data_IF_267299086207
#
_entry.id   IF_267299086207
#
_cell.length_a   1.000
_cell.length_b   1.000
_cell.length_c   1.000
_cell.angle_alpha   90.00
_cell.angle_beta   90.00
_cell.angle_gamma   90.00
#
_symmetry.space_group_name_H-M   'P 1'
#
loop_
_entity.id
_entity.type
_entity.pdbx_description
1 polymer ?
#
# COMPACT_ATOMS: atom_id res chain seq x y z
N UNK A 1 23.62 -24.78 -12.56
CA UNK A 1 22.65 -24.72 -14.08
C UNK A 1 21.06 -24.41 -13.91
N UNK A 2 21.14 -22.77 -13.47
CA UNK A 2 19.72 -22.09 -13.10
C UNK A 2 19.23 -21.83 -14.25
N UNK A 3 18.02 -23.03 -14.86
CA UNK A 3 17.21 -22.10 -15.71
C UNK A 3 15.88 -21.27 -15.30
N UNK A 4 16.29 -20.13 -15.07
CA UNK A 4 15.41 -18.67 -15.57
C UNK A 4 14.12 -19.12 -16.16
N UNK A 5 12.83 -19.40 -15.33
CA UNK A 5 11.65 -19.48 -16.57
C UNK A 5 11.19 -18.20 -16.39
N UNK A 6 11.03 -17.80 -17.66
CA UNK A 6 10.35 -16.25 -18.04
C UNK A 6 8.57 -16.73 -17.77
N UNK A 7 8.40 -15.99 -16.38
CA UNK A 7 7.48 -15.53 -16.28
C UNK A 7 7.37 -14.38 -17.10
N UNK A 8 6.54 -14.15 -17.91
CA UNK A 8 5.93 -13.10 -18.71
C UNK A 8 5.08 -12.16 -17.79
N UNK A 9 5.75 -11.33 -16.95
CA UNK A 9 4.53 -10.51 -16.44
C UNK A 9 4.02 -9.44 -17.39
N UNK A 10 2.58 -10.03 -17.86
CA UNK A 10 1.60 -9.06 -18.38
C UNK A 10 2.51 -7.43 -18.16
N UNK A 11 2.78 -6.72 -18.87
CA UNK A 11 2.70 -5.54 -18.59
C UNK A 11 1.08 -5.34 -17.92
N UNK A 12 1.18 -4.32 -17.23
CA UNK A 12 0.25 -3.89 -16.70
C UNK A 12 -0.45 -2.98 -18.39
N UNK A 13 -2.05 -3.68 -18.25
CA UNK A 13 -2.44 -3.33 -19.31
C UNK A 13 -2.48 -1.92 -19.90
N UNK A 14 -1.80 -1.72 -21.03
CA UNK A 14 -1.23 0.03 -21.11
C UNK A 14 -2.41 0.68 -20.95
N UNK A 15 -2.47 1.44 -20.46
CA UNK A 15 -3.97 2.10 -20.27
C UNK A 15 -4.24 2.47 -20.96
N UNK A 16 -5.63 2.32 -21.58
CA UNK A 16 -6.04 2.29 -22.99
C UNK A 16 -6.69 3.73 -23.26
N UNK A 17 -5.38 4.57 -24.02
CA UNK A 17 -5.64 5.60 -24.05
C UNK A 17 -7.76 6.29 -24.40
N UNK A 18 -8.25 5.98 -23.18
CA UNK A 18 -9.77 6.29 -22.97
C UNK A 18 -9.66 8.07 -23.24
N UNK A 19 -11.06 8.52 -24.24
CA UNK A 19 -11.06 10.30 -24.37
C UNK A 19 -11.88 9.57 -23.13
N UNK A 20 -11.78 10.84 -22.51
CA UNK A 20 -12.22 11.51 -20.83
C UNK A 20 -13.84 11.71 -21.60
N UNK A 21 -14.53 10.95 -20.96
CA UNK A 21 -16.44 11.73 -20.75
C UNK A 21 -15.81 12.75 -19.87
N UNK A 22 -17.13 13.64 -20.49
CA UNK A 22 -16.90 15.18 -19.61
C UNK A 22 -17.49 15.31 -18.44
N UNK A 23 -16.60 14.84 -17.36
CA UNK A 23 -16.35 15.31 -15.82
C UNK A 23 -16.71 16.85 -15.65
N UNK A 24 -16.97 16.61 -14.68
CA UNK A 24 -17.65 18.38 -14.06
C UNK A 24 -16.34 18.77 -14.15
N UNK A 25 -15.89 20.12 -14.93
CA UNK A 25 -15.10 20.70 -15.46
C UNK A 25 -14.02 21.19 -13.91
N UNK A 26 -12.77 20.56 -14.61
CA UNK A 26 -11.66 21.02 -13.62
C UNK A 26 -11.88 22.76 -13.00
N UNK A 27 -12.18 23.48 -13.42
CA UNK A 27 -11.89 24.68 -13.37
C UNK A 27 -13.19 25.16 -12.17
N UNK A 28 -14.16 24.45 -11.80
CA UNK A 28 -15.00 24.40 -10.61
C UNK A 28 -14.52 24.53 -9.52
N UNK A 29 -13.21 23.26 -9.16
CA UNK A 29 -12.21 23.17 -8.13
C UNK A 29 -11.21 24.27 -7.63
N UNK A 30 -11.20 24.44 -8.90
CA UNK A 30 -10.00 25.27 -9.65
C UNK A 30 -10.40 27.22 -8.67
N UNK A 31 -11.59 27.37 -9.25
CA UNK A 31 -12.45 28.68 -8.83
C UNK A 31 -12.69 28.39 -6.54
N UNK A 32 -13.10 27.68 -6.30
CA UNK A 32 -13.12 27.10 -5.01
C UNK A 32 -11.60 27.13 -4.42
N UNK A 33 -10.61 26.71 -4.67
CA UNK A 33 -9.28 26.70 -5.00
C UNK A 33 -8.66 28.43 -4.54
N UNK A 34 -9.02 29.46 -5.52
CA UNK A 34 -8.64 30.26 -5.66
C UNK A 34 -9.28 31.47 -4.55
N UNK A 35 -10.25 30.96 -3.96
CA UNK A 35 -11.35 31.72 -3.40
C UNK A 35 -11.00 31.50 -1.74
N UNK A 36 -10.37 30.46 -1.78
CA UNK A 36 -9.60 30.20 -0.14
C UNK A 36 -8.13 30.84 0.37
N UNK A 37 -7.38 31.19 -0.89
CA UNK A 37 -6.34 31.62 -0.82
C UNK A 37 -6.22 32.58 -0.51
N UNK A 38 -7.36 33.79 -0.48
CA UNK A 38 -7.35 34.85 -0.93
C UNK A 38 -7.49 35.77 0.54
N UNK A 39 -7.82 35.26 1.34
CA UNK A 39 -8.23 35.48 2.62
C UNK A 39 -8.04 35.52 4.45
N UNK A 40 -6.07 35.25 4.35
CA UNK A 40 -5.88 34.36 5.26
C UNK A 40 -4.56 35.29 5.78
N UNK A 41 -4.59 36.87 6.44
CA UNK A 41 -3.34 37.02 6.67
C UNK A 41 -2.15 35.75 8.11
N UNK A 42 -1.23 35.94 8.45
CA UNK A 42 -0.34 35.28 8.73
C UNK A 42 -0.32 34.73 9.87
N UNK A 43 -1.21 35.43 11.03
CA UNK A 43 -0.87 34.68 12.76
C UNK A 43 -1.97 34.25 12.93
N UNK A 44 -3.32 34.12 12.08
CA UNK A 44 -4.45 32.49 12.12
C UNK A 44 -4.12 31.28 11.91
N UNK A 45 -2.55 31.12 11.31
CA UNK A 45 -2.29 29.80 10.47
C UNK A 45 -2.09 28.65 10.91
N UNK A 46 -1.91 28.37 12.13
CA UNK A 46 -1.55 27.17 12.32
C UNK A 46 -2.88 26.44 12.58
N UNK A 47 -3.99 26.99 13.34
CA UNK A 47 -5.54 25.48 13.03
C UNK A 47 -6.75 26.22 11.93
N UNK A 48 -6.27 27.57 10.60
CA UNK A 48 -7.11 27.29 9.54
C UNK A 48 -6.24 26.55 8.93
N UNK A 49 -5.31 26.13 8.60
CA UNK A 49 -4.47 25.70 7.14
C UNK A 49 -4.72 24.13 7.97
N UNK A 50 -4.94 23.42 8.87
CA UNK A 50 -5.61 22.29 8.73
C UNK A 50 -7.42 21.75 8.09
N UNK A 51 -7.72 22.73 8.27
CA UNK A 51 -9.37 23.02 7.91
C UNK A 51 -9.74 23.19 6.52
N UNK A 52 -8.80 24.11 5.74
CA UNK A 52 -9.05 23.76 4.53
C UNK A 52 -8.02 23.07 3.74
N UNK A 53 -7.15 22.30 4.25
CA UNK A 53 -6.06 20.99 3.74
C UNK A 53 -7.03 20.08 4.17
N UNK A 54 -8.15 19.72 4.95
CA UNK A 54 -9.20 18.61 5.08
C UNK A 54 -9.60 18.81 4.07
N UNK A 55 -10.32 19.74 4.30
CA UNK A 55 -11.58 20.50 3.35
C UNK A 55 -11.36 20.37 1.71
N UNK A 56 -10.05 20.56 1.06
CA UNK A 56 -9.68 20.27 -0.09
C UNK A 56 -9.11 18.76 -0.73
N UNK A 57 -8.60 18.38 0.60
CA UNK A 57 -8.48 16.68 0.35
C UNK A 57 -9.75 16.15 0.16
N UNK A 58 -11.25 16.34 1.12
CA UNK A 58 -12.42 15.88 1.16
C UNK A 58 -13.24 16.05 -0.09
N UNK A 59 -12.67 17.13 -1.09
CA UNK A 59 -13.19 17.31 -2.15
C UNK A 59 -12.42 16.73 -3.09
N UNK A 60 -11.58 16.78 -3.25
CA UNK A 60 -10.84 16.00 -4.10
C UNK A 60 -10.58 14.40 -4.36
N UNK A 61 -11.25 13.74 -2.78
CA UNK A 61 -11.25 12.86 -2.95
C UNK A 61 -12.68 12.31 -2.88
N UNK A 62 -13.56 13.09 -2.93
CA UNK A 62 -14.81 12.54 -3.63
C UNK A 62 -14.71 12.55 -5.08
N UNK A 63 -14.38 13.60 -5.79
CA UNK A 63 -14.27 13.81 -6.82
C UNK A 63 -13.29 12.55 -7.72
N UNK A 64 -12.54 12.07 -7.13
CA UNK A 64 -12.34 10.92 -7.49
C UNK A 64 -12.30 10.26 -7.51
N UNK A 65 -13.02 9.84 -6.56
CA UNK A 65 -13.87 8.27 -5.97
C UNK A 65 -14.80 8.46 -6.80
N UNK A 66 -15.86 9.68 -7.38
CA UNK A 66 -17.04 9.64 -8.61
C UNK A 66 -16.66 8.68 -9.87
N UNK A 67 -15.16 9.25 -10.00
CA UNK A 67 -14.57 8.77 -11.69
C UNK A 67 -13.74 7.75 -11.24
N UNK A 68 -13.65 7.32 -10.12
CA UNK A 68 -12.76 5.48 -10.32
C UNK A 68 -14.06 4.72 -9.80
N UNK A 69 -14.90 4.92 -9.56
CA UNK A 69 -16.23 4.15 -9.17
C UNK A 69 -16.35 2.89 -10.18
N UNK A 70 -16.02 2.78 -11.60
CA UNK A 70 -16.18 1.97 -12.75
C UNK A 70 -15.32 1.24 -12.88
N UNK A 71 -14.19 1.56 -12.63
CA UNK A 71 -12.54 0.68 -12.73
C UNK A 71 -13.12 -0.05 -11.12
N UNK A 72 -13.02 0.51 -10.41
CA UNK A 72 -12.84 -0.30 -8.91
C UNK A 72 -13.83 -1.49 -9.10
N UNK A 73 -14.82 -1.29 -9.75
CA UNK A 73 -16.06 -2.82 -9.74
C UNK A 73 -15.51 -3.51 -10.86
N UNK A 74 -15.28 -2.95 -12.22
CA UNK A 74 -14.99 -3.91 -12.97
C UNK A 74 -13.35 -5.09 -12.34
N UNK A 75 -12.31 -3.94 -11.63
CA UNK A 75 -11.06 -4.78 -10.99
C UNK A 75 -11.42 -5.70 -10.04
N UNK A 76 -12.44 -5.39 -9.39
CA UNK A 76 -12.86 -6.32 -7.96
C UNK A 76 -13.85 -7.20 -8.56
N UNK A 77 -14.25 -7.28 -10.21
CA UNK A 77 -15.04 -8.76 -10.15
C UNK A 77 -13.90 -9.42 -11.48
N UNK A 78 -12.99 -9.38 -11.45
CA UNK A 78 -11.62 -9.55 -12.22
C UNK A 78 -11.59 -11.51 -11.88
N UNK A 79 -11.64 -11.79 -11.12
CA UNK A 79 -11.14 -13.08 -10.47
C UNK A 79 -9.65 -13.89 -10.79
N UNK A 80 -8.75 -12.24 -10.84
CA UNK A 80 -7.51 -12.39 -10.97
C UNK A 80 -6.74 -11.84 -9.85
N UNK A 81 -5.70 -12.67 -9.42
CA UNK A 81 -4.91 -12.26 -8.23
C UNK A 81 -4.08 -10.65 -8.57
N UNK A 82 -3.64 -11.04 -9.79
CA UNK A 82 -2.86 -9.87 -10.39
C UNK A 82 -3.73 -8.75 -10.48
N UNK A 83 -4.61 -8.39 -10.38
CA UNK A 83 -5.52 -7.32 -10.69
C UNK A 83 -5.50 -7.16 -9.21
N UNK A 84 -5.71 -8.00 -8.53
CA UNK A 84 -6.12 -7.92 -6.64
C UNK A 84 -5.04 -6.60 -5.97
N UNK A 85 -4.10 -7.84 -6.89
CA UNK A 85 -2.63 -7.05 -6.27
C UNK A 85 -3.09 -5.70 -6.11
N UNK A 86 -3.23 -5.10 -7.46
CA UNK A 86 -3.20 -3.57 -7.77
C UNK A 86 -4.40 -3.39 -7.14
N UNK A 87 -5.69 -3.65 -7.11
CA UNK A 87 -6.80 -3.41 -6.54
C UNK A 87 -6.49 -3.01 -4.93
N UNK A 88 -5.56 -3.62 -4.33
CA UNK A 88 -5.58 -3.57 -2.83
C UNK A 88 -5.11 -1.84 -2.41
N UNK A 89 -3.99 -1.08 -3.36
CA UNK A 89 -4.17 0.29 -3.31
C UNK A 89 -5.12 0.80 -3.19
N UNK A 90 -6.02 1.01 -4.32
CA UNK A 90 -7.82 1.35 -3.57
C UNK A 90 -8.49 0.83 -2.67
N UNK A 91 -8.25 0.03 -2.11
CA UNK A 91 -9.21 -0.45 -1.46
C UNK A 91 -8.51 0.32 0.21
N UNK A 92 -7.13 -0.03 0.15
CA UNK A 92 -6.11 0.62 1.60
C UNK A 92 -6.95 1.99 1.58
N UNK A 93 -6.83 2.98 0.27
CA UNK A 93 -7.06 3.95 0.23
C UNK A 93 -8.51 4.14 0.81
N UNK A 94 -9.67 3.34 -0.14
CA UNK A 94 -10.71 3.89 1.15
C UNK A 94 -10.92 3.39 2.17
N UNK A 95 -10.82 2.24 2.53
CA UNK A 95 -10.21 2.11 4.47
C UNK A 95 -9.67 3.00 4.85
N UNK A 96 -8.97 3.95 4.73
CA UNK A 96 -8.44 4.80 5.03
C UNK A 96 -8.87 6.23 5.24
N UNK A 97 -9.88 6.12 4.14
CA UNK A 97 -10.81 7.90 3.84
C UNK A 97 -11.96 7.27 5.40
N UNK A 98 -12.54 6.00 4.98
CA UNK A 98 -13.02 5.86 6.08
C UNK A 98 -12.70 5.93 7.61
N UNK A 99 -11.57 5.03 7.93
CA UNK A 99 -11.38 5.67 9.20
C UNK A 99 -11.14 7.35 9.65
N UNK A 100 -10.31 7.70 8.60
CA UNK A 100 -10.27 9.15 9.20
C UNK A 100 -11.77 10.38 9.11
N UNK A 101 -12.85 9.47 8.18
CA UNK A 101 -13.94 10.11 8.45
C UNK A 101 -15.13 9.62 8.87
N UNK A 102 -15.24 8.47 9.86
CA UNK A 102 -15.86 7.50 10.11
C UNK A 102 -17.49 7.65 9.13
N UNK A 103 -16.97 7.72 7.64
CA UNK A 103 -17.95 7.49 6.80
C UNK A 103 -18.37 5.63 6.67
N UNK A 104 -19.46 5.35 7.23
CA UNK A 104 -20.59 4.31 6.65
C UNK A 104 -20.28 4.36 4.91
N UNK A 105 -20.45 5.30 3.92
CA UNK A 105 -21.01 5.28 2.87
C UNK A 105 -19.67 4.81 2.62
N UNK A 106 -18.69 5.31 2.72
CA UNK A 106 -16.90 5.00 2.37
C UNK A 106 -16.57 3.28 2.61
N UNK A 107 -17.26 2.84 3.70
CA UNK A 107 -17.14 1.95 4.26
C UNK A 107 -17.55 0.66 3.58
N UNK A 108 -18.79 0.68 3.47
CA UNK A 108 -20.03 0.25 2.71
C UNK A 108 -19.23 -0.45 1.39
N UNK A 109 -18.87 0.57 0.50
CA UNK A 109 -18.49 0.87 -0.69
C UNK A 109 -17.20 -0.19 -1.31
N UNK A 110 -16.04 -0.05 -0.08
CA UNK A 110 -15.01 -0.96 0.70
C UNK A 110 -15.49 -2.22 0.10
N UNK A 111 -16.27 -2.60 1.16
CA UNK A 111 -16.74 -3.80 2.06
C UNK A 111 -17.52 -4.62 0.11
N UNK A 112 -18.70 -3.71 -0.51
CA UNK A 112 -18.70 -4.24 -1.78
C UNK A 112 -17.74 -4.98 -2.79
N UNK A 113 -16.85 -3.89 -2.97
CA UNK A 113 -15.47 -4.33 -3.82
C UNK A 113 -15.19 -5.82 -3.04
N UNK A 114 -15.14 -5.71 -1.83
CA UNK A 114 -13.87 -6.90 -1.31
C UNK A 114 -15.18 -8.26 -1.54
N UNK A 115 -16.54 -7.90 -0.85
CA UNK A 115 -17.23 -9.10 -0.98
C UNK A 115 -17.42 -9.35 -2.39
N UNK A 116 -17.45 -8.93 -3.42
CA UNK A 116 -17.43 -9.33 -5.01
C UNK A 116 -15.85 -10.00 -5.36
N UNK A 117 -14.67 -9.45 -4.85
CA UNK A 117 -13.21 -10.19 -4.68
C UNK A 117 -13.36 -11.19 -4.41
N UNK A 118 -13.85 -11.67 -3.29
CA UNK A 118 -14.01 -12.88 -2.53
C UNK A 118 -14.71 -13.83 -3.29
N UNK A 119 -16.12 -13.58 -3.51
CA UNK A 119 -17.47 -14.26 -4.49
C UNK A 119 -16.48 -14.71 -5.56
N UNK A 120 -15.09 -14.36 -5.98
CA UNK A 120 -14.74 -15.00 -7.26
C UNK A 120 -13.76 -15.62 -7.02
N UNK A 121 -13.47 -15.92 -5.87
CA UNK A 121 -12.18 -16.96 -5.63
C UNK A 121 -13.06 -18.08 -5.95
N UNK A 122 -11.88 -19.20 -6.67
CA UNK A 122 -12.34 -20.30 -7.24
C UNK A 122 -11.79 -21.71 -6.15
N UNK A 123 -12.36 -22.78 -5.96
CA UNK A 123 -11.62 -24.14 -5.23
C UNK A 123 -10.45 -24.59 -6.00
N UNK A 124 -9.85 -24.52 -5.32
CA UNK A 124 -8.69 -25.77 -5.85
C UNK A 124 -7.95 -26.93 -4.77
N UNK A 125 -7.63 -27.76 -5.24
CA UNK A 125 -7.70 -28.84 -4.19
C UNK A 125 -6.15 -29.53 -4.12
N UNK A 126 -5.54 -29.57 -3.35
CA UNK A 126 -4.42 -29.80 -2.98
C UNK A 126 -3.86 -30.86 -1.83
N UNK A 127 -3.16 -32.27 -1.99
CA UNK A 127 -3.00 -32.69 -0.73
C UNK A 127 -4.58 -33.01 0.14
N UNK A 128 -5.52 -33.69 -0.95
CA UNK A 128 -6.90 -34.06 -0.31
C UNK A 128 -7.42 -32.95 0.16
N UNK A 129 -6.91 -31.13 0.91
CA UNK A 129 -7.79 -30.64 1.09
C UNK A 129 -8.18 -29.49 -0.16
N UNK A 130 -9.52 -28.93 -0.10
CA UNK A 130 -10.07 -27.57 -0.76
C UNK A 130 -10.06 -26.51 -0.10
N UNK A 131 -9.24 -25.69 -1.33
CA UNK A 131 -8.43 -24.26 -0.35
C UNK A 131 -9.61 -23.46 -1.76
N UNK A 132 -9.66 -22.12 -1.14
CA UNK A 132 -10.15 -20.63 -2.06
C UNK A 132 -8.86 -20.37 -2.25
N UNK A 133 -8.82 -19.77 -3.83
CA UNK A 133 -7.95 -18.60 -4.25
C UNK A 133 -8.13 -17.88 -5.40
N UNK A 134 -7.52 -16.56 -5.91
CA UNK A 134 -7.67 -16.01 -7.24
C UNK A 134 -6.74 -16.87 -8.20
N UNK A 135 -7.56 -16.55 -9.30
CA UNK A 135 -6.60 -17.49 -10.88
C UNK A 135 -5.40 -16.03 -11.04
N UNK A 136 -4.57 -16.43 -12.09
CA UNK A 136 -4.43 -17.55 -12.74
C UNK A 136 -3.39 -18.47 -11.73
N UNK A 137 -3.55 -19.57 -12.29
CA UNK A 137 -2.50 -20.75 -11.31
C UNK A 137 -1.41 -20.74 -11.74
N UNK A 138 -0.01 -21.19 -11.35
CA UNK A 138 1.10 -21.16 -12.01
C UNK A 138 1.41 -23.13 -11.62
N UNK A 139 1.86 -23.62 -13.01
CA UNK A 139 2.80 -24.78 -12.53
C UNK A 139 4.65 -23.86 -12.38
N UNK A 140 4.81 -24.51 -11.34
CA UNK A 140 6.20 -24.03 -11.12
C UNK A 140 7.25 -25.61 -11.76
N UNK A 141 8.30 -25.30 -11.51
CA UNK A 141 9.20 -26.47 -12.02
C UNK A 141 9.48 -27.69 -10.97
N UNK A 142 9.31 -27.13 -9.49
CA UNK A 142 8.67 -28.01 -8.37
C UNK A 142 7.64 -28.43 -7.81
N UNK A 143 6.40 -28.47 -8.99
CA UNK A 143 5.40 -28.98 -9.00
C UNK A 143 4.32 -28.94 -10.29
N UNK A 144 4.12 -30.33 -10.57
CA UNK A 144 3.47 -30.20 -11.81
C UNK A 144 1.76 -29.48 -11.45
N UNK A 145 1.51 -29.07 -9.86
CA UNK A 145 0.08 -28.65 -10.12
C UNK A 145 0.12 -27.38 -9.95
N UNK A 146 -1.34 -26.87 -10.16
CA UNK A 146 -1.23 -25.30 -10.53
C UNK A 146 -1.26 -24.76 -9.10
N UNK A 147 -0.81 -23.43 -8.57
CA UNK A 147 -0.32 -23.30 -7.77
C UNK A 147 -1.01 -21.42 -7.78
N UNK A 148 -1.70 -20.86 -7.01
CA UNK A 148 -1.51 -19.16 -6.51
C UNK A 148 -0.64 -18.25 -6.41
N UNK A 149 -0.54 -17.36 -7.49
CA UNK A 149 1.33 -16.64 -6.79
C UNK A 149 0.86 -16.19 -5.67
N UNK A 150 2.10 -16.48 -4.54
CA UNK A 150 2.30 -16.39 -3.20
C UNK A 150 2.35 -15.19 -3.56
N UNK A 151 2.72 -13.84 -3.64
CA UNK A 151 3.21 -12.55 -3.96
C UNK A 151 1.94 -11.42 -4.14
N UNK A 152 0.90 -12.30 -5.39
CA UNK A 152 -0.22 -11.67 -5.75
C UNK A 152 -1.15 -11.99 -4.30
N UNK A 153 -1.28 -13.37 -4.07
CA UNK A 153 -2.05 -13.36 -3.11
C UNK A 153 -2.16 -13.01 -1.62
N UNK A 154 -0.61 -12.68 -1.26
CA UNK A 154 -0.24 -11.99 -0.25
C UNK A 154 -1.04 -10.35 -0.28
N UNK A 155 -0.51 -9.77 -1.06
CA UNK A 155 -0.69 -8.13 -1.22
C UNK A 155 -2.14 -8.14 -1.08
N UNK A 156 -2.67 -8.91 -1.98
CA UNK A 156 -4.46 -9.09 -2.44
C UNK A 156 -5.55 -9.34 -1.44
N UNK A 157 -4.89 -9.84 -0.06
CA UNK A 157 -5.70 -10.21 1.31
C UNK A 157 -5.04 -8.83 2.47
N UNK A 158 -4.15 -8.69 2.33
CA UNK A 158 -3.98 -7.46 2.82
C UNK A 158 -4.67 -6.11 3.89
N UNK A 159 -5.83 -5.64 2.33
CA UNK A 159 -7.04 -5.15 2.72
C UNK A 159 -8.14 -5.21 3.21
N UNK A 160 -8.14 -6.90 2.85
CA UNK A 160 -9.23 -7.70 3.45
C UNK A 160 -9.08 -8.06 5.25
N UNK A 161 -7.74 -8.59 5.44
CA UNK A 161 -7.39 -8.73 6.66
C UNK A 161 -7.58 -7.12 7.46
N UNK A 162 -7.13 -5.94 6.47
CA UNK A 162 -7.28 -4.33 7.52
C UNK A 162 -9.18 -4.26 7.85
N UNK A 163 -9.88 -4.43 6.54
CA UNK A 163 -10.80 -3.92 6.67
C UNK A 163 -11.39 -5.05 7.99
N UNK A 164 -11.30 -5.95 8.23
CA UNK A 164 -11.81 -6.52 9.34
C UNK A 164 -11.68 -5.62 10.46
N UNK A 165 -9.88 -5.87 10.53
CA UNK A 165 -9.29 -4.89 12.00
C UNK A 165 -10.14 -3.82 12.79
N UNK A 166 -10.48 -2.64 11.33
CA UNK A 166 -11.30 -1.91 10.78
C UNK A 166 -12.36 -1.53 11.79
N UNK A 167 -13.47 -2.88 10.82
CA UNK A 167 -14.45 -3.13 11.31
C UNK A 167 -14.81 -3.55 13.15
N UNK A 168 -13.84 -4.81 13.15
CA UNK A 168 -13.63 -4.90 14.68
C UNK A 168 -13.23 -3.68 15.65
N UNK A 169 -12.67 -2.89 15.66
CA UNK A 169 -12.45 -1.63 15.93
C UNK A 169 -13.43 -0.73 16.91
N UNK A 170 -14.23 -0.54 15.78
CA UNK A 170 -15.46 0.61 16.31
C UNK A 170 -16.86 -0.18 16.84
N UNK A 171 -17.03 -0.33 17.32
CA UNK A 171 -18.03 -0.84 18.24
C UNK A 171 -19.78 -0.60 17.36
N UNK A 172 -19.74 0.63 16.56
CA UNK A 172 -20.75 0.86 15.44
C UNK A 172 -20.95 0.17 14.54
N UNK A 173 -19.39 0.14 13.99
CA UNK A 173 -19.22 -0.77 12.96
C UNK A 173 -18.96 -1.97 12.99
N UNK A 174 -18.99 -2.66 14.45
CA UNK A 174 -19.17 -3.97 14.91
C UNK A 174 -20.39 -5.02 14.54
N UNK A 175 -21.19 -3.83 15.16
CA UNK A 175 -22.30 -3.99 15.10
C UNK A 175 -23.08 -4.23 14.03
N UNK A 176 -22.57 -3.43 13.08
CA UNK A 176 -22.97 -3.56 11.80
C UNK A 176 -22.85 -4.09 10.48
N UNK A 177 -21.20 -4.32 10.87
CA UNK A 177 -20.77 -5.05 9.63
C UNK A 177 -19.57 -6.54 10.06
N UNK A 178 -19.42 -6.47 11.90
CA UNK A 178 -19.30 -7.78 12.07
C UNK A 178 -19.23 -9.16 10.77
N UNK A 179 -20.54 -9.37 9.98
CA UNK A 179 -20.43 -10.57 9.42
C UNK A 179 -19.67 -10.47 8.14
N UNK A 180 -19.06 -9.57 7.65
CA UNK A 180 -17.94 -8.63 6.86
C UNK A 180 -17.23 -9.14 7.63
N UNK A 181 -17.06 -8.76 8.41
CA UNK A 181 -15.29 -8.85 9.30
C UNK A 181 -14.58 -10.65 9.38
N UNK A 182 -15.68 -11.15 10.34
CA UNK A 182 -15.72 -12.79 10.13
C UNK A 182 -15.34 -13.30 8.93
N UNK A 183 -16.23 -12.67 7.64
CA UNK A 183 -15.56 -13.62 6.31
C UNK A 183 -14.65 -13.19 5.98
N UNK A 184 -14.28 -11.68 5.93
CA UNK A 184 -13.05 -12.19 5.15
C UNK A 184 -11.70 -12.49 6.29
N UNK A 185 -11.81 -12.11 7.60
CA UNK A 185 -10.79 -12.80 8.36
C UNK A 185 -10.68 -14.70 7.87
N UNK A 186 -11.48 -15.31 7.73
CA UNK A 186 -11.93 -16.88 7.66
C UNK A 186 -11.62 -17.05 6.05
N UNK A 187 -11.53 -15.76 5.18
CA UNK A 187 -11.33 -16.01 3.56
C UNK A 187 -9.67 -15.99 4.28
N UNK A 188 -9.03 -14.98 4.51
CA UNK A 188 -7.45 -14.07 4.45
C UNK A 188 -6.67 -15.53 5.33
N UNK A 189 -7.42 -16.55 6.22
CA UNK A 189 -7.09 -17.59 7.28
C UNK A 189 -6.38 -18.78 6.63
N UNK A 190 -7.73 -19.09 6.15
CA UNK A 190 -8.21 -20.56 4.83
C UNK A 190 -6.91 -19.72 3.71
N UNK A 191 -7.18 -19.19 2.89
CA UNK A 191 -5.93 -18.82 1.84
C UNK A 191 -5.06 -18.22 2.07
N UNK A 192 -4.45 -17.45 3.38
CA UNK A 192 -2.93 -16.94 3.32
C UNK A 192 -2.50 -18.29 4.76
N UNK A 193 -2.99 -18.03 5.80
CA UNK A 193 -2.14 -19.20 7.33
C UNK A 193 -2.52 -20.55 6.77
N UNK A 194 -3.48 -21.03 6.47
CA UNK A 194 -3.80 -22.37 6.11
C UNK A 194 -3.23 -22.69 4.85
N UNK A 195 -3.22 -22.42 3.95
CA UNK A 195 -2.87 -22.71 2.67
C UNK A 195 -0.98 -22.58 2.53
N UNK A 196 -0.84 -20.92 2.32
CA UNK A 196 0.59 -20.65 2.43
C UNK A 196 1.62 -20.65 3.57
N UNK A 197 1.12 -20.36 4.25
CA UNK A 197 2.23 -20.56 5.88
C UNK A 197 1.64 -21.71 6.31
N UNK A 198 0.94 -22.65 6.43
CA UNK A 198 0.88 -24.07 7.06
C UNK A 198 1.22 -24.83 5.66
N UNK A 199 0.69 -25.32 4.37
CA UNK A 199 0.66 -26.35 3.48
C UNK A 199 1.95 -25.91 3.13
N UNK A 200 2.00 -25.03 2.56
CA UNK A 200 3.14 -24.26 1.02
C UNK A 200 4.39 -24.27 1.91
N UNK A 201 4.53 -23.76 2.79
CA UNK A 201 5.93 -23.26 3.85
C UNK A 201 5.90 -24.34 4.82
N UNK A 202 5.35 -25.29 5.31
CA UNK A 202 5.37 -26.15 6.35
C UNK A 202 5.68 -25.97 7.63
N UNK A 203 4.47 -24.32 7.90
CA UNK A 203 4.90 -24.00 9.16
C UNK A 203 6.00 -22.54 9.43
N UNK A 204 6.73 -22.84 8.13
CA UNK A 204 7.96 -21.78 8.02
C UNK A 204 7.56 -20.12 7.95
N UNK A 205 8.57 -19.49 8.32
CA UNK A 205 8.18 -18.04 7.97
C UNK A 205 9.48 -17.77 7.31
N UNK A 206 9.93 -18.14 6.00
CA UNK A 206 10.91 -18.01 5.45
C UNK A 206 11.75 -16.49 5.65
N UNK A 207 11.25 -15.67 5.63
CA UNK A 207 11.66 -14.25 5.93
C UNK A 207 12.42 -13.99 7.53
N UNK A 208 12.31 -14.99 8.33
CA UNK A 208 12.48 -14.85 9.54
C UNK A 208 14.16 -15.74 9.89
N UNK A 209 14.19 -16.79 8.93
CA UNK A 209 15.04 -17.36 8.69
C UNK A 209 16.13 -16.93 7.40
N UNK A 210 17.23 -16.04 7.93
CA UNK A 210 18.12 -14.91 7.11
C UNK A 210 19.11 -16.36 5.92
N UNK A 211 19.27 -17.95 6.46
CA UNK A 211 19.75 -18.51 6.03
C UNK A 211 19.05 -18.94 4.62
N UNK A 212 17.59 -18.67 4.61
CA UNK A 212 16.94 -19.24 3.87
C UNK A 212 16.27 -18.28 2.73
N UNK A 213 15.93 -16.57 3.69
CA UNK A 213 15.92 -15.42 2.31
C UNK A 213 16.68 -14.78 3.18
N UNK A 214 17.89 -14.46 2.36
CA UNK A 214 18.80 -13.65 3.31
C UNK A 214 18.83 -12.18 2.64
N UNK A 215 17.77 -11.31 1.77
CA UNK A 215 17.33 -10.34 1.48
C UNK A 215 15.86 -10.26 1.87
N UNK A 216 15.29 -9.13 2.31
CA UNK A 216 14.31 -8.95 2.58
C UNK A 216 13.55 -8.45 1.46
N UNK A 217 12.31 -8.87 1.27
CA UNK A 217 10.86 -8.31 0.38
C UNK A 217 10.14 -8.26 0.75
N UNK A 218 9.11 -7.75 -0.15
CA UNK A 218 7.80 -7.20 -0.22
C UNK A 218 6.82 -8.72 0.32
N UNK A 219 7.06 -9.78 0.44
CA UNK A 219 6.61 -10.80 0.75
C UNK A 219 6.25 -10.62 2.44
N UNK A 220 7.56 -10.64 3.11
CA UNK A 220 7.30 -10.78 4.48
C UNK A 220 6.62 -9.69 5.11
N UNK A 221 7.23 -8.36 4.47
CA UNK A 221 6.07 -7.37 4.53
C UNK A 221 4.44 -7.74 4.28
N UNK A 222 4.09 -7.94 3.58
CA UNK A 222 2.60 -8.24 3.39
C UNK A 222 2.05 -9.32 4.45
N UNK A 223 2.88 -10.42 4.45
CA UNK A 223 2.31 -11.43 5.48
C UNK A 223 2.56 -10.89 7.03
N UNK A 224 3.23 -9.75 7.45
CA UNK A 224 3.41 -9.11 8.60
C UNK A 224 1.90 -8.24 8.51
N UNK A 225 1.99 -7.70 7.69
CA UNK A 225 0.77 -7.21 7.88
C UNK A 225 -1.02 -7.72 8.01
N UNK A 226 -0.70 -8.52 7.09
CA UNK A 226 -1.72 -9.59 7.51
C UNK A 226 -1.82 -10.15 8.86
N UNK A 227 -0.98 -10.86 9.45
CA UNK A 227 -0.99 -11.29 10.58
C UNK A 227 -1.01 -10.38 11.78
N UNK A 228 -0.79 -8.95 11.75
CA UNK A 228 -1.38 -7.73 12.22
C UNK A 228 -2.57 -7.32 12.54
N UNK A 229 -2.87 -7.41 11.40
CA UNK A 229 -4.49 -7.14 11.11
C UNK A 229 -5.54 -8.23 11.63
N UNK A 230 -5.16 -9.70 11.53
CA UNK A 230 -6.02 -10.47 11.70
C UNK A 230 -5.66 -10.70 12.97
N UNK A 231 -4.60 -10.12 14.14
CA UNK A 231 -4.54 -10.12 15.27
C UNK A 231 -5.59 -9.58 15.86
N UNK A 232 -5.54 -8.03 15.30
CA UNK A 232 -6.46 -6.73 15.60
C UNK A 232 -7.78 -6.97 15.54
N UNK A 233 -8.55 -8.07 14.50
CA UNK A 233 -9.51 -8.35 14.04
C UNK A 233 -10.36 -9.41 15.01
N UNK A 234 -9.13 -10.47 15.90
CA UNK A 234 -10.04 -11.84 16.53
C UNK A 234 -9.40 -11.56 18.09
N UNK A 235 -8.18 -10.92 18.31
CA UNK A 235 -7.37 -10.98 19.51
C UNK A 235 -7.08 -12.50 19.49
N UNK A 236 -6.67 -13.23 18.41
CA UNK A 236 -6.14 -14.57 18.46
C UNK A 236 -4.70 -14.19 18.24
N UNK A 237 -3.88 -14.65 19.52
CA UNK A 237 -2.63 -14.87 19.69
C UNK A 237 -1.78 -15.37 18.86
N UNK A 238 -1.86 -16.27 18.17
CA UNK A 238 -1.18 -16.73 16.74
C UNK A 238 -0.70 -16.01 15.93
N UNK A 239 -1.51 -14.89 15.61
CA UNK A 239 -1.20 -13.97 14.81
C UNK A 239 -0.22 -13.03 15.19
N UNK A 240 -0.60 -12.65 16.35
CA UNK A 240 0.46 -12.03 17.01
C UNK A 240 1.65 -12.35 17.50
N UNK A 241 1.72 -13.11 17.28
CA UNK A 241 3.03 -13.74 17.81
C UNK A 241 3.92 -14.01 16.42
N UNK A 242 3.09 -14.74 15.11
CA UNK A 242 3.50 -14.48 14.06
C UNK A 242 4.19 -12.54 13.42
N UNK A 243 3.11 -12.10 13.61
CA UNK A 243 3.23 -10.69 13.28
C UNK A 243 4.61 -10.31 14.70
N UNK A 244 4.76 -10.65 15.48
CA UNK A 244 6.24 -10.10 16.03
C UNK A 244 7.11 -10.78 15.43
N UNK A 245 7.37 -12.20 15.17
CA UNK A 245 8.68 -12.87 14.53
C UNK A 245 8.89 -11.99 13.29
N UNK A 246 7.72 -11.91 12.46
CA UNK A 246 7.97 -11.15 11.19
C UNK A 246 8.64 -9.74 11.76
N UNK A 247 7.84 -8.84 12.37
CA UNK A 247 8.72 -7.65 12.39
C UNK A 247 9.96 -7.61 13.56
N UNK A 248 10.40 -8.71 14.19
CA UNK A 248 11.57 -8.61 14.51
C UNK A 248 12.73 -9.43 13.71
N UNK A 249 12.68 -10.06 12.43
CA UNK A 249 13.31 -9.70 11.61
C UNK A 249 13.39 -8.61 10.74
N UNK A 250 12.45 -8.04 9.98
CA UNK A 250 13.11 -6.78 10.02
C UNK A 250 13.74 -5.46 10.67
N UNK A 251 13.11 -5.74 12.29
CA UNK A 251 14.09 -5.09 12.76
C UNK A 251 15.19 -5.28 13.15
N UNK A 252 15.59 -6.26 12.42
CA UNK A 252 17.22 -6.98 12.63
C UNK A 252 17.90 -6.22 11.57
N UNK A 253 16.79 -6.09 10.24
CA UNK A 253 17.58 -5.45 8.80
C UNK A 253 17.88 -3.74 9.04
N UNK A 254 16.83 -3.01 9.52
CA UNK A 254 16.50 -1.40 9.51
C UNK A 254 18.04 -1.39 10.59
N UNK A 255 18.55 0.13 9.55
CA UNK A 255 19.73 0.98 10.28
C UNK A 255 19.27 2.44 10.29
N UNK A 256 19.89 3.10 11.36
CA UNK A 256 19.80 4.44 10.98
C UNK A 256 20.71 5.31 9.80
N UNK A 257 20.03 6.08 9.32
CA UNK A 257 20.59 6.74 7.77
C UNK A 257 20.19 8.15 7.86
N UNK A 258 21.35 8.80 8.54
CA UNK A 258 20.73 10.07 9.18
C UNK A 258 19.62 10.69 9.77
N UNK A 259 18.61 10.90 9.42
CA UNK A 259 17.68 11.08 10.43
C UNK A 259 16.12 10.35 10.19
N UNK A 260 16.65 9.36 9.12
CA UNK A 260 15.51 8.47 8.95
C UNK A 260 16.47 6.87 9.24
N UNK A 261 15.64 5.65 8.58
CA UNK A 261 15.68 3.86 8.39
C UNK A 261 16.63 3.88 6.90
N UNK A 262 17.16 3.03 6.54
CA UNK A 262 17.17 2.25 5.62
C UNK A 262 17.54 1.15 5.91
N UNK A 263 17.62 0.05 5.13
CA UNK A 263 17.52 -1.07 5.35
C UNK A 263 18.00 -2.56 4.06
N UNK A 264 18.88 -3.27 4.34
CA UNK A 264 19.56 -3.86 3.35
C UNK A 264 20.25 -3.17 2.18
N UNK A 265 21.33 -2.45 2.90
CA UNK A 265 22.12 -1.55 2.27
C UNK A 265 23.21 -2.23 1.50
N UNK A 266 23.17 -2.28 0.69
CA UNK A 266 24.38 -2.88 -0.37
C UNK A 266 24.35 -4.50 0.04
N UNK A 267 23.75 -4.84 0.83
CA UNK A 267 23.30 -6.50 0.79
C UNK A 267 22.11 -6.81 -0.71
N UNK A 268 21.49 -6.06 -1.57
CA UNK A 268 21.20 -6.39 -3.08
C UNK A 268 21.78 -6.09 -3.86
N UNK A 269 21.95 -7.54 -4.95
CA UNK A 269 23.62 -7.29 -5.67
C UNK A 269 22.91 -6.49 -6.70
N UNK A 270 23.87 -5.63 -7.16
CA UNK A 270 23.73 -4.95 -8.47
C UNK A 270 23.22 -5.66 -9.33
N UNK A 271 22.58 -5.40 -10.78
CA UNK A 271 21.89 -5.86 -11.31
C UNK A 271 21.32 -7.18 -11.17
N UNK A 272 20.66 -7.00 -10.40
CA UNK A 272 19.52 -7.98 -9.64
C UNK A 272 18.25 -7.49 -10.25
N UNK A 273 17.55 -8.83 -10.78
CA UNK A 273 16.26 -8.53 -11.30
C UNK A 273 15.82 -9.90 -10.86
N UNK A 274 14.42 -9.74 -10.08
CA UNK A 274 13.87 -10.85 -9.69
C UNK A 274 12.62 -11.29 -10.30
N UNK A 275 12.20 -10.29 -11.56
CA UNK A 275 11.18 -10.03 -12.04
C UNK A 275 11.43 -10.65 -13.85
N UNK A 276 12.35 -11.10 -14.29
CA UNK A 276 13.36 -11.49 -15.06
C UNK A 276 12.45 -10.48 -16.56
N UNK A 277 12.40 -9.41 -16.50
CA UNK A 277 11.68 -8.51 -17.08
C UNK A 277 12.60 -8.23 -18.57
N UNK A 278 12.65 -8.46 -19.91
CA UNK A 278 12.93 -7.65 -20.71
C UNK A 278 13.65 -6.23 -20.58
N UNK A 279 14.56 -6.02 -20.89
CA UNK A 279 15.05 -5.06 -21.54
C UNK A 279 15.01 -4.05 -19.81
N UNK A 280 14.68 -4.91 -18.50
CA UNK A 280 15.53 -4.88 -17.10
C UNK A 280 17.28 -4.16 -17.11
N UNK A 281 17.18 -3.72 -16.29
CA UNK A 281 19.04 -3.29 -15.67
C UNK A 281 18.33 -3.77 -14.17
N UNK A 282 17.79 -4.09 -13.59
CA UNK A 282 17.55 -4.88 -12.09
C UNK A 282 17.60 -3.71 -11.29
N UNK A 283 18.95 -4.16 -9.89
CA UNK A 283 18.64 -2.74 -8.78
C UNK A 283 20.06 -2.09 -9.50
N UNK A 284 20.00 -1.14 -9.45
CA UNK A 284 21.25 -0.41 -9.52
C UNK A 284 22.08 0.47 -8.60
N UNK A 285 21.16 0.38 -7.34
CA UNK A 285 21.77 1.42 -5.77
C UNK A 285 22.37 0.01 -4.97
N UNK A 286 21.88 -0.99 -4.93
CA UNK A 286 22.59 -2.48 -4.10
C UNK A 286 21.28 -2.20 -2.46
N UNK A 287 20.63 -1.25 -2.63
CA UNK A 287 19.01 -0.77 -1.72
C UNK A 287 17.62 -0.94 -2.06
N UNK A 288 17.11 -0.88 -0.92
CA UNK A 288 15.59 -1.03 -1.64
C UNK A 288 15.34 0.28 -2.10
N UNK A 289 14.74 -0.27 -3.40
CA UNK A 289 13.83 0.44 -4.25
C UNK A 289 12.76 1.42 -3.37
N UNK A 290 11.86 2.32 -3.46
CA UNK A 290 11.33 3.37 -3.19
C UNK A 290 9.30 2.63 -2.94
N UNK A 291 9.50 2.21 -4.46
CA UNK A 291 8.25 1.63 -4.77
C UNK A 291 7.83 0.67 -4.10
N UNK A 292 8.60 -0.58 -3.99
CA UNK A 292 8.43 -2.03 -3.31
C UNK A 292 8.62 -1.37 -1.98
N UNK A 293 9.66 -0.83 -1.36
CA UNK A 293 9.65 -0.21 -0.05
C UNK A 293 8.45 0.76 1.09
N UNK A 294 7.56 0.74 0.48
CA UNK A 294 6.39 1.31 0.74
C UNK A 294 5.57 0.36 1.46
N UNK A 295 5.45 -1.19 1.80
CA UNK A 295 5.12 -1.52 2.42
C UNK A 295 5.37 -2.43 3.57
N UNK A 296 6.95 -1.90 4.07
CA UNK A 296 7.60 -1.77 4.94
C UNK A 296 7.49 -0.36 6.16
N UNK A 297 7.29 0.13 5.44
CA UNK A 297 6.68 1.77 6.03
C UNK A 297 4.78 1.36 6.57
N UNK A 298 4.59 0.64 5.80
CA UNK A 298 2.90 0.36 6.32
C UNK A 298 2.99 -0.95 7.50
N UNK A 299 3.79 -1.55 7.23
CA UNK A 299 4.27 -2.94 8.25
C UNK A 299 3.92 -1.76 9.74
N UNK A 300 5.94 -1.24 9.53
CA UNK A 300 6.06 -0.53 10.84
C UNK A 300 5.17 0.10 11.62
N UNK A 301 3.97 0.72 10.65
CA UNK A 301 2.58 1.68 11.13
C UNK A 301 1.87 0.59 11.81
N UNK A 302 1.43 -1.07 11.09
CA UNK A 302 0.50 -1.78 11.24
C UNK A 302 0.73 -2.08 12.11
N UNK A 303 2.08 -2.56 12.93
CA UNK A 303 2.52 -3.38 14.28
C UNK A 303 2.63 -2.56 15.49
N UNK A 304 3.04 -1.03 14.76
CA UNK A 304 2.81 0.01 16.31
C UNK A 304 1.45 0.21 16.68
N UNK A 305 0.47 0.26 15.65
CA UNK A 305 -1.16 0.34 16.28
C UNK A 305 -1.33 -0.84 16.50
N UNK A 306 -1.15 -1.95 16.12
CA UNK A 306 -1.50 -3.13 16.99
C UNK A 306 -0.86 -3.20 18.17
N UNK A 307 0.07 -2.45 19.00
CA UNK A 307 1.04 -2.77 19.91
C UNK A 307 1.51 -3.97 20.13
N UNK A 308 1.93 -4.20 19.16
CA UNK A 308 2.89 -5.56 18.53
C UNK A 308 4.59 -5.05 19.01
N UNK A 309 4.92 -4.18 18.11
CA UNK A 309 6.60 -3.75 18.16
C UNK A 309 6.25 -2.52 17.36
N UNK A 310 7.49 -2.11 17.16
CA UNK A 310 7.81 -0.38 17.06
C UNK A 310 6.89 1.11 17.87
N UNK A 311 7.72 1.78 17.90
CA UNK A 311 7.13 2.94 18.90
C UNK A 311 7.06 4.20 17.93
N UNK A 312 6.49 5.50 18.40
CA UNK A 312 6.45 6.80 17.52
C UNK A 312 7.37 7.51 17.62
N UNK A 313 8.49 7.03 17.96
CA UNK A 313 9.76 7.46 17.59
C UNK A 313 10.43 6.88 16.19
N UNK A 314 9.98 5.42 16.40
CA UNK A 314 10.14 4.51 15.09
C UNK A 314 9.58 5.41 13.88
N UNK A 315 8.11 5.33 13.78
CA UNK A 315 7.28 5.91 12.46
C UNK A 315 7.58 7.23 12.43
N UNK A 316 8.20 8.49 13.15
CA UNK A 316 8.75 9.29 13.37
C UNK A 316 10.29 9.63 12.11
N UNK A 317 11.06 8.23 12.57
CA UNK A 317 12.36 7.83 12.07
C UNK A 317 11.95 7.39 10.40
N UNK A 318 10.89 6.91 10.00
CA UNK A 318 10.23 6.10 9.04
C UNK A 318 10.07 7.24 8.26
N UNK A 319 9.71 8.16 8.32
CA UNK A 319 8.41 9.81 7.99
C UNK A 319 9.96 10.12 7.45
N UNK A 320 10.81 10.21 8.39
CA UNK A 320 12.02 11.01 7.92
C UNK A 320 12.53 10.61 6.95
N UNK A 321 12.78 9.39 6.59
CA UNK A 321 12.94 8.18 5.44
C UNK A 321 12.69 9.33 4.20
N UNK A 322 10.91 9.20 4.31
CA UNK A 322 10.42 9.94 2.74
C UNK A 322 10.84 11.62 3.07
N UNK A 323 10.73 12.15 4.23
CA UNK A 323 10.96 14.21 3.95
C UNK A 323 12.01 14.66 3.99
N UNK A 324 13.45 13.61 3.89
CA UNK A 324 14.69 14.03 3.97
C UNK A 324 15.86 13.18 3.20
N UNK A 325 15.39 11.93 2.57
CA UNK A 325 16.12 11.26 1.43
C UNK A 325 15.54 11.26 0.61
N UNK A 326 14.15 10.40 0.37
CA UNK A 326 13.54 10.07 -0.76
C UNK A 326 12.82 11.51 -1.57
N UNK A 327 12.12 12.49 -0.82
CA UNK A 327 11.21 13.97 -1.67
C UNK A 327 12.30 14.58 -1.91
N UNK A 328 12.40 15.45 -3.40
CA UNK A 328 13.27 16.24 -3.63
C UNK A 328 13.06 18.17 -3.13
N UNK A 329 12.07 17.47 -2.03
CA UNK A 329 11.93 18.97 -0.92
C UNK A 329 10.95 19.83 -2.03
N UNK A 330 10.76 20.00 -3.74
CA UNK A 330 10.26 20.71 -4.15
C UNK A 330 8.79 20.26 -3.88
N UNK A 331 8.16 21.52 -3.81
CA UNK A 331 6.65 22.17 -2.81
C UNK A 331 5.62 22.50 -4.10
N UNK A 332 6.30 22.55 -5.64
CA UNK A 332 5.25 22.99 -6.61
C UNK A 332 5.69 21.39 -7.63
N UNK A 333 6.66 20.90 -7.54
CA UNK A 333 6.82 20.07 -8.59
C UNK A 333 7.69 18.78 -7.69
N UNK A 334 7.10 18.32 -6.60
CA UNK A 334 7.31 17.19 -5.79
C UNK A 334 7.90 15.35 -6.70
N UNK A 335 9.03 14.94 -6.09
CA UNK A 335 9.05 14.25 -6.75
C UNK A 335 10.34 13.28 -5.92
N UNK A 336 10.03 12.01 -6.17
CA UNK A 336 10.44 11.04 -4.95
C UNK A 336 11.84 10.28 -5.41
N UNK A 337 12.71 9.85 -5.14
CA UNK A 337 13.86 9.05 -5.41
C UNK A 337 13.68 7.61 -5.88
N UNK A 338 14.50 6.85 -6.74
CA UNK A 338 14.11 5.62 -7.02
C UNK A 338 14.21 4.75 -6.14
N UNK A 339 15.28 4.95 -4.87
CA UNK A 339 15.93 4.03 -4.03
C UNK A 339 15.86 4.77 -2.44
N UNK A 340 15.89 4.25 -1.81
CA UNK A 340 15.51 4.68 0.19
C UNK A 340 16.74 5.42 0.50
N UNK A 341 18.09 5.13 -0.17
CA UNK A 341 19.09 6.25 -0.13
C UNK A 341 19.28 7.54 -0.71
N UNK A 342 18.06 7.81 -1.18
CA UNK A 342 18.12 8.63 -2.14
C UNK A 342 18.50 8.79 -3.47
N UNK A 343 19.30 7.80 -4.09
CA UNK A 343 19.73 7.72 -5.25
C UNK A 343 18.53 7.84 -6.40
N UNK A 344 18.42 8.41 -7.39
CA UNK A 344 18.04 8.13 -8.91
C UNK A 344 18.57 7.39 -10.10
N UNK A 345 19.48 6.53 -9.52
CA UNK A 345 20.05 5.27 -10.67
C UNK A 345 18.75 4.81 -11.06
N UNK A 346 18.45 4.10 -12.63
CA UNK A 346 17.60 3.17 -13.14
C UNK A 346 17.23 2.30 -12.32
N UNK A 347 16.52 1.77 -12.63
CA UNK A 347 15.32 0.47 -11.77
C UNK A 347 14.97 -0.35 -12.87
N UNK A 348 15.38 -1.80 -12.93
CA UNK A 348 14.67 -2.26 -13.75
C UNK A 348 14.34 -1.88 -15.17
N UNK A 349 13.09 -1.68 -15.53
CA UNK A 349 12.65 -0.72 -17.23
C UNK A 349 11.99 0.47 -16.72
N UNK A 350 12.17 1.01 -15.75
CA UNK A 350 12.33 2.59 -14.93
C UNK A 350 13.56 3.09 -15.38
N UNK A 351 14.44 3.30 -16.48
CA UNK A 351 15.26 4.47 -16.52
C UNK A 351 15.25 5.62 -16.55
N UNK A 352 14.33 6.42 -15.77
CA UNK A 352 13.97 7.63 -16.18
C UNK A 352 14.45 8.14 -14.27
N UNK A 353 14.77 9.18 -13.63
CA UNK A 353 14.78 9.84 -12.36
C UNK A 353 12.99 9.62 -11.76
N UNK A 354 13.11 9.31 -10.55
CA UNK A 354 11.53 9.22 -9.96
C UNK A 354 10.58 8.65 -10.40
N UNK A 355 10.96 7.89 -11.55
CA UNK A 355 9.88 6.96 -12.52
C UNK A 355 9.90 5.57 -11.36
N UNK A 356 10.34 5.51 -10.25
CA UNK A 356 10.17 4.10 -9.34
C UNK A 356 9.93 4.70 -8.28
N UNK A 357 9.58 6.24 -7.90
CA UNK A 357 9.56 6.80 -7.32
C UNK A 357 7.67 6.82 -6.23
N UNK A 358 7.53 5.78 -6.50
CA UNK A 358 5.84 5.48 -6.17
C UNK A 358 5.93 4.95 -4.36
N UNK A 359 5.25 6.37 -3.71
CA UNK A 359 5.22 6.81 -2.51
C UNK A 359 3.89 5.00 -2.20
N UNK A 360 2.92 5.17 -2.76
CA UNK A 360 1.90 4.29 -2.54
C UNK A 360 1.78 4.79 -1.03
N UNK A 361 0.38 3.30 -0.34
CA UNK A 361 0.18 3.67 -0.03
C UNK A 361 0.83 3.58 2.27
N UNK A 362 1.83 3.02 1.89
CA UNK A 362 3.10 2.77 2.82
C UNK A 362 3.81 4.31 3.56
N UNK A 363 4.01 4.75 2.27
CA UNK A 363 4.91 6.36 2.94
C UNK A 363 3.99 7.07 2.81
N UNK A 364 2.24 7.30 2.06
CA UNK A 364 1.75 8.30 2.11
C UNK A 364 0.95 8.09 3.76
N UNK A 365 1.11 6.66 4.38
CA UNK A 365 0.85 6.79 5.65
C UNK A 365 1.37 7.30 6.94
N UNK A 366 2.28 7.53 6.60
CA UNK A 366 3.73 8.29 7.48
C UNK A 366 2.90 9.65 7.88
N UNK A 367 2.35 10.46 7.02
CA UNK A 367 1.65 11.58 7.46
C UNK A 367 0.92 11.49 8.40
N UNK A 368 0.50 10.45 9.10
CA UNK A 368 -0.50 10.58 10.43
C UNK A 368 0.60 10.54 11.52
N UNK A 369 1.80 10.49 11.29
CA UNK A 369 3.11 10.46 12.19
C UNK A 369 4.07 11.51 11.90
N UNK A 370 4.09 12.41 11.13
CA UNK A 370 4.92 13.59 10.96
C UNK A 370 3.94 14.20 9.95
N UNK A 371 3.91 15.91 10.68
CA UNK A 371 3.09 17.29 10.02
C UNK A 371 3.80 17.14 8.87
N UNK A 372 5.53 17.29 8.37
CA UNK A 372 6.35 16.97 7.19
C UNK A 372 5.59 16.18 6.32
N UNK A 373 5.33 14.88 6.75
CA UNK A 373 5.45 14.19 5.86
C UNK A 373 4.26 14.04 5.38
N UNK A 374 3.19 14.59 6.20
CA UNK A 374 1.65 14.94 5.43
C UNK A 374 1.63 16.24 4.72
N UNK A 375 2.74 17.06 5.13
CA UNK A 375 2.87 18.22 4.18
C UNK A 375 3.14 18.03 2.08
N UNK A 376 4.03 16.62 2.65
CA UNK A 376 4.62 16.27 1.14
C UNK A 376 3.08 15.93 0.45
N UNK A 377 2.77 14.86 1.22
CA UNK A 377 1.36 14.68 0.44
C UNK A 377 0.42 15.86 -0.23
N UNK A 378 0.27 17.11 0.39
CA UNK A 378 -0.36 18.34 0.51
C UNK A 378 0.31 18.76 -1.45
N UNK A 379 1.16 18.81 -1.18
CA UNK A 379 2.20 19.50 -2.38
C UNK A 379 1.92 18.43 -3.56
N UNK A 380 1.80 17.08 -3.14
CA UNK A 380 1.47 15.92 -4.31
C UNK A 380 0.40 16.13 -4.90
N UNK A 381 -0.89 16.55 -4.04
CA UNK A 381 -1.91 16.59 -4.21
C UNK A 381 -2.05 17.77 -5.33
N UNK A 382 -1.77 18.88 -4.29
CA UNK A 382 -1.46 20.38 -5.24
C UNK A 382 -0.62 20.62 -6.93
N UNK A 383 0.13 19.85 -6.78
CA UNK A 383 0.79 19.77 -8.00
C UNK A 383 -0.20 18.75 -9.29
N UNK A 384 -0.74 18.02 -8.56
CA UNK A 384 -1.66 16.82 -9.62
C UNK A 384 -3.04 17.77 -9.65
N UNK A 385 -3.34 18.51 -8.61
CA UNK A 385 -4.44 19.39 -9.06
C UNK A 385 -4.42 20.40 -9.98
N UNK A 386 -2.89 20.91 -10.61
CA UNK A 386 -2.83 21.97 -11.09
C UNK A 386 -2.43 21.56 -12.49
N UNK A 387 -2.32 19.72 -12.81
CA UNK A 387 -2.28 18.87 -14.08
C UNK A 387 -0.74 19.19 -13.83
N UNK A 388 0.22 19.62 -13.07
CA UNK A 388 1.30 19.16 -13.28
C UNK A 388 1.73 18.18 -13.55
N UNK A 389 2.85 17.36 -13.84
CA UNK A 389 3.53 16.06 -14.48
C UNK A 389 5.06 16.42 -14.16
N UNK A 390 5.41 15.19 -13.87
CA UNK A 390 6.60 15.22 -13.89
C UNK A 390 7.03 12.97 -14.06
N UNK A 391 7.82 12.28 -13.72
CA UNK A 391 7.98 10.83 -13.86
C UNK A 391 6.97 10.60 -12.32
N UNK A 392 8.09 11.15 -11.41
CA UNK A 392 7.07 10.64 -9.92
C UNK A 392 5.68 10.96 -9.57
N UNK A 393 5.36 12.01 -10.18
CA UNK A 393 4.08 12.41 -10.04
C UNK A 393 3.25 11.34 -11.07
N UNK A 394 3.59 11.35 -12.09
CA UNK A 394 2.83 10.33 -13.01
C UNK A 394 2.37 8.59 -12.80
N UNK A 395 3.39 8.27 -11.95
CA UNK A 395 3.36 7.31 -10.79
C UNK A 395 2.47 7.41 -9.75
N UNK A 396 2.09 7.92 -8.76
CA UNK A 396 1.83 8.29 -8.02
C UNK A 396 0.15 8.63 -8.14
N UNK A 397 -0.06 9.49 -9.51
CA UNK A 397 -1.43 9.50 -9.68
C UNK A 397 -1.94 8.16 -10.82
N UNK A 398 -1.35 6.99 -11.09
CA UNK A 398 -2.20 6.49 -11.63
C UNK A 398 -3.00 5.35 -10.94
N UNK A 399 -3.66 4.35 -11.49
CA UNK A 399 -4.63 3.75 -10.53
C UNK A 399 -4.17 2.56 -9.98
N UNK A 400 -2.64 2.44 -9.54
CA UNK A 400 -2.02 1.90 -8.69
C UNK A 400 -1.83 2.37 -6.92
N UNK A 401 -3.22 3.43 -6.72
CA UNK A 401 -3.04 3.54 -5.31
C UNK A 401 -3.00 5.36 -5.37
N UNK A 402 -3.22 5.64 -7.03
CA UNK A 402 -3.11 7.20 -7.45
C UNK A 402 -3.85 8.11 -6.56
N UNK A 403 -4.28 9.23 -7.05
CA UNK A 403 -4.85 10.15 -6.61
C UNK A 403 -6.37 10.23 -5.58
N UNK A 404 -7.16 8.61 -5.34
CA UNK A 404 -8.18 8.38 -4.61
C UNK A 404 -7.04 7.71 -3.25
N UNK A 405 -6.60 6.99 -3.85
CA UNK A 405 -5.55 6.49 -2.54
C UNK A 405 -4.94 7.36 -1.84
N UNK A 406 -4.17 8.54 -2.32
CA UNK A 406 -3.07 9.51 -1.67
C UNK A 406 -4.47 10.37 -0.92
N UNK A 407 -5.50 10.62 -1.46
CA UNK A 407 -6.44 12.05 -0.54
C UNK A 407 -7.19 10.66 1.02
N UNK A 408 -7.52 9.40 0.36
CA UNK A 408 -7.79 8.74 0.94
C UNK A 408 -6.96 8.24 2.75
N UNK A 409 -5.40 8.17 2.49
CA UNK A 409 -4.38 8.26 3.38
C UNK A 409 -4.55 9.24 4.26
N UNK A 410 -4.48 11.02 3.32
CA UNK A 410 -4.60 12.00 4.01
C UNK A 410 -5.37 12.34 5.08
N UNK A 411 -7.01 12.03 4.58
CA UNK A 411 -7.92 11.91 5.45
C UNK A 411 -7.64 11.50 6.65
N UNK A 412 -7.27 10.27 6.62
CA UNK A 412 -6.64 9.39 7.80
C UNK A 412 -5.68 10.40 8.86
N UNK A 413 -4.65 10.33 8.25
CA UNK A 413 -3.10 11.40 8.70
C UNK A 413 -3.88 12.66 9.35
N UNK A 414 -4.63 13.67 9.04
CA UNK A 414 -5.32 14.43 9.45
C UNK A 414 -5.91 14.42 10.97
N UNK A 415 -7.04 13.12 10.58
CA UNK A 415 -7.44 12.75 12.06
C UNK A 415 -6.14 12.10 12.76
N UNK A 416 -5.33 11.23 12.72
CA UNK A 416 -4.25 10.77 13.60
C UNK A 416 -3.67 12.19 14.68
N UNK A 417 -3.39 12.78 13.39
CA UNK A 417 -2.39 14.02 13.78
C UNK A 417 -3.44 15.12 14.57
N UNK A 418 -4.59 15.00 14.45
CA UNK A 418 -5.82 16.10 15.59
C UNK A 418 -5.84 15.54 17.11
N UNK A 419 -5.66 13.81 17.20
CA UNK A 419 -5.91 13.45 18.12
C UNK A 419 -4.31 13.20 19.05
N UNK A 420 -3.28 13.84 18.37
CA UNK A 420 -1.52 13.77 19.10
C UNK A 420 -1.51 15.54 19.36
N UNK A 421 -2.04 16.57 18.78
CA UNK A 421 -2.12 17.53 19.34
C UNK A 421 -2.98 17.84 20.39
#
# INVERSE_FOLDING_TARGET
MTTSNKIRIHDAPAGSGRRRGKAAPAWLVLLLLTAISASCGWGLYSLSQGSASVFLTRLAFEYFLAGESKELQEQSSSGLSSTYYFTSYYLNGLLSAAEGTGSDRILERAIRAMDTMVSTAHDFQENGRTYKAWKPFFITPDSTLAHPSLHYTFQASVPLARAAAIIMARPEWRTRYAAAARRYTAFVDATVIQYWCRSQLHGDIPWVNPDHFPIWNDNGANLGLITAFLYQATGDRRYADMARRIGRAFESKIKPAGRGWIWENQTIPIGSDTDNTPGSVGNQAGVPDTSHANREAFLMMALHEAGIMFTQADLERMAATLTDTIWDRSSDSPSFANYLNGSNAPYRVYKEPGLNGSIYHGWALMGGYSPKAQQVLIYLLRASLKGRMNPAIERNITGYGGRLGLCGHMLRNFALLRRQS
#
